data_IF_289744065012
#
_entry.id   IF_289744065012
#
_cell.length_a   1.000
_cell.length_b   1.000
_cell.length_c   1.000
_cell.angle_alpha   90.00
_cell.angle_beta   90.00
_cell.angle_gamma   90.00
#
_symmetry.space_group_name_H-M   'P 1'
#
loop_
_entity.id
_entity.type
_entity.pdbx_description
1 polymer ?
#
# COMPACT_ATOMS: atom_id res chain seq x y z
N UNK A 1 -38.90 -15.36 13.31
CA UNK A 1 -38.20 -14.29 13.66
C UNK A 1 -38.78 -13.85 15.52
N UNK A 2 -39.60 -13.32 15.98
CA UNK A 2 -40.23 -12.88 17.03
C UNK A 2 -39.35 -13.40 18.28
N UNK A 3 -39.16 -14.97 18.33
CA UNK A 3 -38.78 -15.61 19.22
C UNK A 3 -37.11 -15.19 19.65
N UNK A 4 -36.26 -15.29 18.26
CA UNK A 4 -35.03 -14.94 18.42
C UNK A 4 -34.67 -13.01 19.07
N UNK A 5 -35.41 -12.62 18.94
CA UNK A 5 -35.49 -10.98 19.48
C UNK A 5 -35.86 -11.09 20.64
N UNK A 6 -36.51 -12.01 21.28
CA UNK A 6 -36.82 -11.49 22.54
C UNK A 6 -35.25 -12.53 23.13
N UNK A 7 -34.67 -13.59 22.78
CA UNK A 7 -33.56 -14.42 23.46
C UNK A 7 -32.84 -13.67 23.71
N UNK A 8 -32.60 -12.61 21.91
CA UNK A 8 -31.53 -11.37 21.98
C UNK A 8 -31.67 -10.64 23.65
N UNK A 9 -32.75 -10.27 23.56
CA UNK A 9 -33.32 -9.37 24.52
C UNK A 9 -32.64 -9.88 25.85
N UNK A 10 -33.18 -11.02 26.15
CA UNK A 10 -32.63 -11.78 27.59
C UNK A 10 -31.60 -12.06 27.94
N UNK A 11 -30.43 -12.20 26.94
CA UNK A 11 -29.10 -12.83 26.72
C UNK A 11 -28.51 -11.15 27.18
N UNK A 12 -29.24 -9.91 26.52
CA UNK A 12 -28.01 -8.96 26.82
C UNK A 12 -28.07 -8.23 28.08
N UNK A 13 -29.44 -8.76 28.77
CA UNK A 13 -29.52 -8.79 30.29
C UNK A 13 -28.96 -9.37 31.03
N UNK A 14 -28.46 -10.35 30.76
CA UNK A 14 -27.49 -11.54 31.57
C UNK A 14 -26.33 -11.13 31.39
N UNK A 15 -25.61 -10.51 29.87
CA UNK A 15 -24.34 -10.58 29.88
C UNK A 15 -23.72 -8.78 30.19
N UNK A 16 -24.45 -7.88 30.78
CA UNK A 16 -23.95 -6.56 31.00
C UNK A 16 -22.75 -6.80 31.58
N UNK A 17 -21.85 -6.04 31.28
CA UNK A 17 -21.51 -5.02 30.06
C UNK A 17 -21.45 -5.44 28.59
N UNK A 18 -21.21 -7.13 28.66
CA UNK A 18 -20.88 -7.72 27.10
C UNK A 18 -22.04 -8.07 26.30
N UNK A 19 -22.48 -7.60 25.48
CA UNK A 19 -23.49 -7.50 24.23
C UNK A 19 -23.04 -9.50 24.14
N UNK A 20 -24.48 -10.13 23.72
CA UNK A 20 -24.35 -11.35 22.97
C UNK A 20 -23.25 -11.25 21.72
N UNK A 21 -23.48 -10.32 21.24
CA UNK A 21 -22.05 -10.58 20.48
C UNK A 21 -20.48 -10.30 20.60
N UNK A 22 -20.71 -9.81 21.42
CA UNK A 22 -19.30 -9.43 22.37
C UNK A 22 -19.30 -10.87 22.55
N UNK A 23 -19.49 -11.30 23.41
CA UNK A 23 -19.45 -13.21 23.49
C UNK A 23 -19.05 -14.16 22.33
N UNK A 24 -20.11 -13.87 21.37
CA UNK A 24 -19.48 -14.47 19.66
C UNK A 24 -18.34 -14.23 19.45
N UNK A 25 -17.78 -12.97 19.66
CA UNK A 25 -16.81 -12.54 19.02
C UNK A 25 -15.38 -13.02 20.22
N UNK A 26 -15.66 -13.67 21.24
CA UNK A 26 -15.05 -14.33 22.10
C UNK A 26 -14.45 -15.59 21.39
N UNK A 27 -15.73 -16.27 21.07
CA UNK A 27 -15.74 -17.90 20.77
C UNK A 27 -15.79 -17.75 19.15
N UNK A 28 -15.94 -16.84 18.96
CA UNK A 28 -14.91 -16.85 17.01
C UNK A 28 -14.71 -15.68 16.55
N UNK A 29 -13.84 -15.27 16.19
CA UNK A 29 -13.40 -13.83 17.02
C UNK A 29 -13.65 -13.34 14.79
N UNK A 30 -13.90 -14.06 14.35
CA UNK A 30 -14.57 -13.75 12.66
C UNK A 30 -15.32 -13.07 12.68
N UNK A 31 -16.21 -13.15 14.22
CA UNK A 31 -18.06 -13.04 13.96
C UNK A 31 -18.28 -12.06 14.91
N UNK A 32 -17.17 -10.98 14.82
CA UNK A 32 -17.22 -9.46 15.51
C UNK A 32 -17.93 -8.57 15.03
N UNK A 33 -18.91 -7.86 15.51
CA UNK A 33 -19.63 -7.03 15.25
C UNK A 33 -19.28 -5.30 14.80
N UNK A 34 -18.29 -5.39 16.12
CA UNK A 34 -17.39 -4.37 15.89
C UNK A 34 -16.46 -4.19 15.68
N UNK A 35 -15.60 -4.77 15.17
CA UNK A 35 -14.47 -5.01 14.25
C UNK A 35 -13.93 -6.10 13.36
N UNK A 36 -13.90 -5.22 11.92
CA UNK A 36 -13.37 -6.56 11.17
C UNK A 36 -12.26 -7.62 11.26
N UNK A 37 -12.51 -8.28 11.35
CA UNK A 37 -10.91 -9.24 11.79
C UNK A 37 -11.04 -10.42 10.30
N UNK A 38 -9.36 -10.85 10.17
CA UNK A 38 -9.33 -12.20 9.65
C UNK A 38 -8.36 -13.04 9.84
N UNK A 39 -8.76 -14.50 9.73
CA UNK A 39 -7.72 -15.10 10.07
C UNK A 39 -6.57 -15.65 8.75
N UNK A 40 -5.41 -15.59 9.59
CA UNK A 40 -4.03 -15.87 8.35
C UNK A 40 -4.01 -17.59 8.34
N UNK A 41 -4.40 -17.73 7.19
CA UNK A 41 -4.78 -19.17 6.27
C UNK A 41 -3.37 -19.68 5.71
N UNK A 42 -2.38 -18.72 5.00
CA UNK A 42 -1.12 -18.99 4.28
C UNK A 42 -0.18 -17.74 4.56
N UNK A 43 1.22 -18.41 4.64
CA UNK A 43 1.99 -17.28 4.48
C UNK A 43 3.35 -17.82 3.78
N UNK A 44 3.58 -17.00 2.70
CA UNK A 44 4.49 -17.17 1.82
C UNK A 44 5.76 -16.41 1.39
N UNK A 45 6.74 -16.84 1.82
CA UNK A 45 8.32 -15.78 1.43
C UNK A 45 8.04 -15.38 0.10
N UNK A 46 8.15 -14.41 -0.94
CA UNK A 46 8.23 -14.07 -1.97
C UNK A 46 9.51 -13.82 -2.19
N UNK A 47 10.47 -12.92 -1.11
CA UNK A 47 12.22 -12.73 -1.35
C UNK A 47 12.68 -13.11 -0.12
N UNK A 48 13.97 -12.64 0.26
CA UNK A 48 14.66 -12.28 1.48
C UNK A 48 13.93 -11.37 2.64
N UNK A 49 12.99 -10.25 2.12
CA UNK A 49 12.66 -9.13 2.40
C UNK A 49 11.24 -9.55 2.73
N UNK A 50 10.61 -10.27 2.13
CA UNK A 50 9.22 -9.74 1.48
C UNK A 50 8.26 -11.29 1.70
N UNK A 51 7.17 -10.83 1.95
CA UNK A 51 6.18 -12.22 2.43
C UNK A 51 4.80 -11.96 2.24
N UNK A 52 4.34 -13.33 1.25
CA UNK A 52 2.35 -12.63 1.11
C UNK A 52 2.02 -13.36 2.28
N UNK A 53 0.90 -13.14 2.33
CA UNK A 53 -0.28 -13.41 3.75
C UNK A 53 -1.25 -13.37 3.27
N UNK A 54 -1.57 -14.62 2.97
CA UNK A 54 -3.13 -14.84 2.75
C UNK A 54 -3.85 -14.89 3.83
N UNK A 55 -5.15 -14.89 4.24
CA UNK A 55 -6.29 -14.28 5.34
C UNK A 55 -7.40 -15.03 4.60
N UNK A 56 -8.33 -15.42 5.54
CA UNK A 56 -9.67 -15.80 5.25
C UNK A 56 -10.33 -14.40 6.23
N UNK A 57 -11.32 -13.33 5.33
CA UNK A 57 -12.08 -12.23 6.63
C UNK A 57 -12.89 -12.85 7.00
N UNK A 58 -13.39 -12.33 8.20
CA UNK A 58 -14.72 -12.34 8.91
C UNK A 58 -16.05 -11.90 8.14
N UNK A 59 -16.74 -11.80 8.95
CA UNK A 59 -18.25 -11.23 9.03
C UNK A 59 -18.25 -9.61 8.26
N UNK A 60 -18.85 -9.37 7.23
CA UNK A 60 -19.04 -7.91 7.02
C UNK A 60 -17.42 -7.87 5.89
N UNK A 61 -16.44 -8.18 5.37
CA UNK A 61 -16.09 -7.92 4.79
C UNK A 61 -17.03 -8.26 3.66
N UNK A 62 -16.24 -6.84 1.94
CA UNK A 62 -16.63 -6.60 1.23
C UNK A 62 -15.77 -7.28 0.11
N UNK A 63 -15.94 -8.41 -0.83
CA UNK A 63 -14.91 -8.78 -1.68
C UNK A 63 -14.33 -7.49 -2.02
N UNK A 64 -12.87 -7.56 -2.70
CA UNK A 64 -12.12 -6.57 -3.27
C UNK A 64 -12.14 -6.75 -5.23
N UNK A 65 -12.25 -5.56 -5.64
CA UNK A 65 -11.59 -5.64 -6.79
C UNK A 65 -10.12 -5.40 -6.74
N UNK A 66 -9.86 -5.99 -8.07
CA UNK A 66 -7.82 -6.13 -8.46
C UNK A 66 -7.70 -4.73 -8.41
N UNK A 67 -6.18 -4.45 -7.58
CA UNK A 67 -5.87 -3.66 -7.02
C UNK A 67 -6.05 -2.36 -6.11
N UNK A 68 -6.95 -2.78 -5.53
CA UNK A 68 -7.76 -2.24 -3.76
C UNK A 68 -6.99 -2.41 -3.01
N UNK A 69 -6.45 -1.99 -1.70
CA UNK A 69 -5.93 -1.75 -0.76
C UNK A 69 -7.28 -2.16 0.23
N UNK A 70 -6.35 -2.23 1.52
CA UNK A 70 -7.14 -2.37 3.02
C UNK A 70 -6.49 -2.15 3.94
N UNK A 71 -6.89 -1.32 4.94
CA UNK A 71 -6.44 -1.20 6.01
C UNK A 71 -6.11 -2.63 7.03
N UNK A 72 -4.69 -2.92 7.12
CA UNK A 72 -4.60 -4.18 7.99
C UNK A 72 -3.56 -3.58 9.58
N UNK A 73 -4.59 -4.38 10.16
CA UNK A 73 -4.03 -4.03 11.56
C UNK A 73 -3.77 -5.38 12.67
N UNK A 74 -2.62 -5.23 13.22
CA UNK A 74 -1.65 -5.92 13.97
C UNK A 74 -1.49 -5.24 15.48
N UNK A 75 -1.26 -6.59 16.17
CA UNK A 75 -0.97 -6.14 17.68
C UNK A 75 0.64 -6.06 17.96
N UNK A 76 1.13 -5.18 18.26
CA UNK A 76 2.69 -5.07 18.62
C UNK A 76 2.57 -4.69 20.19
N UNK A 77 3.53 -5.30 21.26
CA UNK A 77 3.73 -5.25 22.17
C UNK A 77 2.17 -4.62 22.94
N UNK A 78 1.10 -5.25 22.73
CA UNK A 78 0.14 -4.81 23.42
C UNK A 78 -0.85 -3.51 22.66
N UNK A 79 -0.02 -3.05 21.69
CA UNK A 79 -0.67 -1.72 21.17
C UNK A 79 -0.85 -2.39 19.45
N UNK A 80 -2.10 -1.97 19.22
CA UNK A 80 -2.77 -1.98 17.48
C UNK A 80 -2.34 -1.06 17.10
N UNK A 81 -1.30 -1.50 15.63
CA UNK A 81 -0.70 -0.86 14.62
C UNK A 81 -1.52 -0.73 13.63
N UNK A 82 -1.89 0.33 12.45
CA UNK A 82 -2.48 0.06 11.62
C UNK A 82 -1.65 0.53 10.32
N UNK A 83 -1.79 -0.44 8.97
CA UNK A 83 -0.95 0.31 7.64
C UNK A 83 -1.89 -0.41 6.85
N UNK A 84 -2.01 0.48 5.57
CA UNK A 84 -2.45 -0.10 4.26
C UNK A 84 -1.81 -0.93 3.11
N UNK A 85 -2.13 -1.82 2.96
CA UNK A 85 -1.45 -2.38 2.21
C UNK A 85 -2.25 -2.71 0.96
N UNK A 86 -1.81 -2.96 -0.33
CA UNK A 86 -2.83 -3.41 -1.45
C UNK A 86 -2.67 -5.02 -1.72
N UNK A 87 -4.10 -4.85 -2.29
CA UNK A 87 -4.57 -6.50 -2.01
C UNK A 87 -3.74 -7.14 -3.32
N UNK A 88 -3.10 -8.10 -2.87
CA UNK A 88 -2.27 -9.05 -4.37
C UNK A 88 -2.90 -10.10 -4.54
N UNK A 89 -3.81 -10.84 -4.32
CA UNK A 89 -4.76 -12.02 -4.31
C UNK A 89 -5.73 -11.43 -5.51
N UNK A 90 -6.35 -12.39 -6.44
CA UNK A 90 -7.35 -11.87 -7.62
C UNK A 90 -8.73 -11.22 -6.81
N UNK A 91 -9.18 -10.51 -7.38
CA UNK A 91 -10.21 -9.70 -7.25
C UNK A 91 -11.54 -10.56 -6.94
N UNK A 92 -12.29 -10.58 -5.82
CA UNK A 92 -13.29 -11.41 -5.42
C UNK A 92 -12.77 -12.74 -4.98
N UNK A 93 -11.51 -13.70 -5.01
CA UNK A 93 -10.66 -14.16 -3.73
C UNK A 93 -10.56 -13.70 -2.76
N UNK A 94 -10.19 -15.00 -2.28
CA UNK A 94 -9.51 -14.86 -0.37
C UNK A 94 -8.61 -13.77 -0.37
N UNK A 95 -8.70 -12.83 0.71
CA UNK A 95 -7.61 -11.91 0.36
C UNK A 95 -6.12 -12.11 0.91
N UNK A 96 -5.61 -11.47 0.08
CA UNK A 96 -3.58 -11.73 0.56
C UNK A 96 -2.90 -10.32 0.39
N UNK A 97 -2.16 -9.82 1.24
CA UNK A 97 -1.21 -9.11 0.84
C UNK A 97 0.08 -9.59 1.07
N UNK A 98 1.21 -9.04 0.25
CA UNK A 98 2.34 -9.00 0.08
C UNK A 98 3.34 -7.72 0.87
N UNK A 99 4.12 -7.83 1.82
CA UNK A 99 5.12 -6.84 2.71
C UNK A 99 6.16 -7.10 3.06
N UNK A 100 6.45 -5.51 2.65
CA UNK A 100 8.40 -6.13 2.89
C UNK A 100 8.96 -5.64 4.24
N UNK A 101 9.47 -5.71 4.84
CA UNK A 101 10.25 -5.64 6.32
C UNK A 101 11.08 -4.43 5.72
N UNK A 102 10.13 -3.35 6.36
CA UNK A 102 10.92 -2.04 5.82
C UNK A 102 11.19 -0.97 7.39
N UNK A 103 10.12 -1.50 8.16
CA UNK A 103 9.96 -0.67 9.22
C UNK A 103 8.74 -1.73 10.18
N UNK A 104 8.91 -1.54 11.95
CA UNK A 104 8.59 -2.27 12.61
C UNK A 104 6.91 -2.91 12.35
N UNK A 105 6.32 -2.20 12.08
CA UNK A 105 4.81 -3.26 11.47
C UNK A 105 4.86 -3.97 10.37
N UNK A 106 5.70 -3.45 9.48
CA UNK A 106 5.63 -4.16 8.69
C UNK A 106 6.85 -5.45 8.39
N UNK A 107 7.90 -5.15 9.26
CA UNK A 107 8.89 -6.00 9.78
C UNK A 107 8.30 -7.09 10.68
N UNK A 108 7.03 -6.79 11.44
CA UNK A 108 6.29 -8.16 12.37
C UNK A 108 5.64 -8.66 11.22
N UNK A 109 5.05 -7.95 10.48
CA UNK A 109 3.99 -8.78 9.66
C UNK A 109 4.90 -9.40 8.72
N UNK A 110 5.98 -9.21 8.01
CA UNK A 110 6.63 -9.97 7.15
C UNK A 110 7.41 -11.31 7.61
N UNK A 111 7.47 -11.19 9.10
CA UNK A 111 8.36 -12.03 9.90
C UNK A 111 8.04 -12.64 11.09
N UNK A 112 7.00 -12.59 11.62
CA UNK A 112 6.64 -12.99 12.82
C UNK A 112 5.28 -13.55 12.37
N UNK A 113 4.44 -12.98 11.79
CA UNK A 113 3.06 -13.57 11.51
C UNK A 113 3.18 -15.35 10.67
N UNK A 114 1.99 -15.98 11.59
CA UNK A 114 1.70 -17.28 11.20
C UNK A 114 0.65 -17.74 10.81
N UNK A 115 0.76 -18.77 10.50
CA UNK A 115 -0.73 -19.59 10.31
C UNK A 115 -1.74 -19.62 11.50
N UNK A 116 -3.04 -19.41 11.71
CA UNK A 116 -3.97 -18.76 12.44
C UNK A 116 -3.76 -17.75 13.16
N UNK A 117 -2.63 -16.93 13.13
CA UNK A 117 -3.20 -15.56 13.40
C UNK A 117 -4.41 -14.44 13.06
N UNK A 118 -4.52 -13.56 13.93
CA UNK A 118 -5.94 -12.29 13.71
C UNK A 118 -5.08 -11.51 13.33
N UNK A 119 -5.66 -11.07 11.76
CA UNK A 119 -5.65 -9.73 11.79
C UNK A 119 -6.89 -8.64 12.09
N UNK A 120 -6.63 -7.70 12.18
CA UNK A 120 -7.85 -6.60 12.22
C UNK A 120 -7.40 -6.14 10.42
N UNK A 121 -9.06 -5.37 10.54
CA UNK A 121 -9.24 -5.44 9.16
C UNK A 121 -9.95 -4.05 9.07
N UNK A 122 -9.76 -3.34 8.02
CA UNK A 122 -11.21 -2.64 7.20
C UNK A 122 -11.16 -2.57 6.16
N UNK A 123 -12.67 -2.37 5.36
CA UNK A 123 -13.06 -2.87 4.42
C UNK A 123 -12.07 -2.16 2.87
N UNK A 124 -12.11 -3.00 1.83
CA UNK A 124 -11.36 -2.57 0.97
C UNK A 124 -11.55 -1.36 0.10
N UNK A 125 -10.49 -0.55 -0.33
CA UNK A 125 -10.68 1.03 -0.51
C UNK A 125 -9.56 1.27 -1.95
N UNK A 126 -9.89 1.95 -2.92
CA UNK A 126 -8.85 2.79 -3.88
C UNK A 126 -9.81 2.38 -5.10
N UNK A 127 -9.35 3.51 -6.14
CA UNK A 127 -9.82 3.86 -7.13
C UNK A 127 -8.87 3.14 -8.03
N UNK A 128 -7.67 2.86 -7.96
CA UNK A 128 -6.41 1.73 -8.27
C UNK A 128 -7.16 0.86 -8.94
N UNK A 129 -8.45 0.89 -10.46
CA UNK A 129 -8.96 -0.58 -10.82
C UNK A 129 -9.01 -0.78 -12.30
N UNK A 130 -8.92 -1.82 -13.01
CA UNK A 130 -9.28 -2.09 -13.92
C UNK A 130 -10.45 -2.09 -14.61
N UNK A 131 -11.07 -0.88 -15.78
CA UNK A 131 -12.40 -0.92 -16.38
C UNK A 131 -12.77 -2.42 -16.50
N UNK A 132 -14.25 -3.12 -16.82
CA UNK A 132 -14.58 -4.38 -16.87
C UNK A 132 -14.27 -4.61 -18.04
N UNK A 133 -13.80 -3.64 -19.28
CA UNK A 133 -13.42 -4.19 -20.39
C UNK A 133 -11.90 -3.07 -20.47
N UNK A 134 -10.96 -3.77 -20.10
CA UNK A 134 -9.51 -3.19 -20.47
C UNK A 134 -9.28 -2.87 -21.93
N UNK A 135 -8.53 -2.00 -22.60
CA UNK A 135 -7.85 -1.87 -23.70
C UNK A 135 -6.38 -2.74 -23.47
N UNK A 136 -5.47 -2.71 -24.41
CA UNK A 136 -4.08 -2.87 -24.50
C UNK A 136 -3.81 -1.94 -23.04
N UNK A 137 -2.90 -3.13 -21.98
CA UNK A 137 -2.53 -2.56 -21.07
C UNK A 137 -0.86 -2.21 -20.73
N UNK A 138 -0.62 -1.39 -20.61
CA UNK A 138 1.07 -0.84 -20.14
C UNK A 138 0.80 -0.50 -18.05
N UNK A 139 1.62 -1.95 -17.57
CA UNK A 139 1.97 -1.86 -16.14
C UNK A 139 3.02 -1.79 -15.98
N UNK A 140 3.33 -0.43 -15.73
CA UNK A 140 4.73 0.10 -15.09
C UNK A 140 4.72 0.16 -13.68
N UNK A 141 6.10 -1.18 -12.73
CA UNK A 141 6.04 -1.17 -11.48
C UNK A 141 7.33 -1.01 -10.84
N UNK A 142 7.67 -0.46 -9.86
CA UNK A 142 9.05 -0.73 -9.18
C UNK A 142 8.80 -1.24 -7.85
N UNK A 143 9.39 -2.29 -7.26
CA UNK A 143 9.42 -2.97 -5.78
C UNK A 143 8.31 -3.28 -5.73
N UNK A 144 7.69 -3.17 -4.28
CA UNK A 144 6.40 -3.12 -3.84
C UNK A 144 5.16 -2.43 -4.64
N UNK A 145 5.30 -1.77 -5.55
CA UNK A 145 4.25 -1.11 -6.05
C UNK A 145 3.89 -2.77 -7.13
N UNK A 146 4.51 -3.83 -7.05
CA UNK A 146 3.95 -4.73 -7.70
C UNK A 146 3.01 -5.41 -7.40
N UNK A 147 2.34 -4.99 -6.23
CA UNK A 147 1.16 -5.94 -5.40
C UNK A 147 0.01 -5.77 -5.80
N UNK A 148 -0.40 -4.35 -6.07
CA UNK A 148 -1.72 -3.96 -6.30
C UNK A 148 -2.07 -4.55 -8.21
N UNK A 149 -0.91 -4.72 -9.25
CA UNK A 149 -0.51 -4.90 -10.07
C UNK A 149 -0.51 -6.53 -10.32
N UNK A 150 -0.10 -7.19 -9.45
CA UNK A 150 -0.23 -8.58 -9.13
C UNK A 150 -1.54 -9.17 -9.33
N UNK A 151 -2.49 -8.60 -8.39
CA UNK A 151 -3.88 -8.93 -8.27
C UNK A 151 -4.59 -8.65 -9.15
N UNK A 152 -4.22 -7.39 -10.08
CA UNK A 152 -4.86 -7.02 -11.58
C UNK A 152 -4.28 -8.28 -12.85
N UNK A 153 -3.49 -8.73 -12.37
CA UNK A 153 -2.70 -9.92 -13.69
C UNK A 153 -3.63 -10.99 -13.00
N UNK A 154 -3.33 -11.23 -11.88
CA UNK A 154 -4.15 -12.78 -11.45
C UNK A 154 -5.55 -13.01 -11.73
N UNK A 155 -6.17 -11.28 -11.45
CA UNK A 155 -7.56 -11.52 -12.20
C UNK A 155 -8.01 -11.71 -13.28
N UNK A 156 -7.38 -10.82 -14.53
CA UNK A 156 -7.42 -10.72 -15.72
C UNK A 156 -7.18 -11.62 -16.46
N UNK A 157 -5.79 -12.13 -16.43
CA UNK A 157 -5.49 -13.27 -17.04
C UNK A 157 -6.14 -14.53 -17.39
N UNK A 158 -6.44 -15.22 -16.55
CA UNK A 158 -7.32 -16.70 -16.10
C UNK A 158 -8.59 -16.44 -16.72
N UNK A 159 -8.89 -15.17 -16.92
CA UNK A 159 -10.59 -14.83 -17.73
C UNK A 159 -10.40 -14.46 -18.74
N UNK A 160 -9.35 -13.60 -19.05
CA UNK A 160 -9.11 -13.50 -20.45
C UNK A 160 -7.65 -13.36 -20.88
N UNK A 161 -7.62 -15.07 -21.31
CA UNK A 161 -6.25 -15.24 -21.40
C UNK A 161 -5.60 -14.45 -23.23
N UNK A 162 -6.96 -13.64 -24.17
CA UNK A 162 -6.59 -12.78 -24.83
C UNK A 162 -6.31 -11.56 -24.62
N UNK A 163 -6.07 -10.80 -23.26
CA UNK A 163 -5.68 -9.59 -22.42
C UNK A 163 -4.09 -9.02 -23.43
N UNK A 164 -4.35 -8.32 -23.91
CA UNK A 164 -2.57 -7.66 -24.08
C UNK A 164 -2.55 -6.91 -23.07
N UNK A 165 -1.08 -7.46 -22.81
CA UNK A 165 -0.48 -6.82 -21.40
C UNK A 165 0.81 -6.64 -21.48
N UNK A 166 1.27 -5.78 -21.27
CA UNK A 166 3.06 -5.41 -21.44
C UNK A 166 3.07 -5.31 -19.77
N UNK A 167 3.76 -5.80 -18.71
CA UNK A 167 4.12 -6.07 -17.79
C UNK A 167 5.42 -4.89 -17.89
N UNK A 168 6.38 -4.03 -17.27
CA UNK A 168 7.91 -3.13 -16.99
C UNK A 168 8.24 -3.60 -15.26
N UNK A 169 8.37 -4.34 -15.12
CA UNK A 169 8.84 -4.58 -13.30
C UNK A 169 10.12 -4.18 -12.85
N UNK A 170 10.34 -3.15 -12.34
CA UNK A 170 11.70 -2.61 -11.78
C UNK A 170 11.86 -2.93 -10.39
N UNK A 171 13.00 -3.71 -10.37
CA UNK A 171 13.54 -4.58 -8.95
C UNK A 171 15.23 -4.20 -8.76
N UNK A 172 15.52 -4.50 -7.68
CA UNK A 172 17.03 -4.22 -7.52
C UNK A 172 17.89 -5.52 -8.27
N UNK A 173 17.37 -6.88 -7.59
CA UNK A 173 18.02 -7.65 -8.63
C UNK A 173 16.95 -9.16 -8.89
N UNK A 174 17.11 -9.87 -9.68
CA UNK A 174 16.37 -10.98 -9.77
C UNK A 174 15.38 -11.36 -8.65
N UNK A 175 16.69 -11.37 -7.00
CA UNK A 175 16.22 -12.22 -5.74
C UNK A 175 15.34 -10.94 -5.17
N UNK A 176 15.23 -10.09 -5.91
CA UNK A 176 14.38 -8.76 -4.87
C UNK A 176 13.17 -9.02 -5.88
N UNK A 177 13.13 -9.04 -6.90
CA UNK A 177 11.58 -9.00 -7.90
C UNK A 177 10.67 -10.49 -7.10
N UNK A 178 9.71 -9.39 -6.78
CA UNK A 178 8.41 -10.11 -6.07
C UNK A 178 7.87 -10.89 -7.37
N UNK A 179 7.15 -12.15 -7.08
CA UNK A 179 6.09 -13.05 -7.54
C UNK A 179 7.23 -13.22 -9.27
N UNK A 180 8.13 -13.38 -9.41
CA UNK A 180 8.98 -14.01 -10.44
C UNK A 180 8.88 -14.68 -10.71
N UNK A 181 8.75 -16.11 -10.62
CA UNK A 181 8.04 -16.95 -11.21
C UNK A 181 7.00 -17.41 -11.38
N UNK A 182 5.78 -16.80 -10.34
CA UNK A 182 4.78 -17.32 -10.99
C UNK A 182 4.08 -15.94 -11.91
N UNK A 183 5.02 -14.74 -12.36
CA UNK A 183 4.72 -13.71 -13.40
C UNK A 183 5.37 -14.77 -15.04
N UNK A 184 6.36 -15.76 -14.57
CA UNK A 184 6.79 -16.33 -15.55
C UNK A 184 6.26 -17.05 -16.04
N UNK A 185 4.91 -17.96 -15.15
CA UNK A 185 4.11 -19.01 -15.11
C UNK A 185 3.05 -18.75 -16.25
N UNK A 186 3.02 -17.47 -15.44
CA UNK A 186 1.59 -16.73 -15.81
C UNK A 186 1.92 -16.55 -17.59
N UNK A 187 3.10 -15.55 -17.91
CA UNK A 187 3.11 -15.97 -19.36
C UNK A 187 3.25 -16.72 -20.28
N UNK A 188 4.22 -17.95 -19.61
CA UNK A 188 4.07 -19.41 -20.42
C UNK A 188 2.77 -19.34 -21.15
N UNK A 189 1.70 -19.25 -20.18
CA UNK A 189 0.17 -19.88 -20.21
C UNK A 189 -0.61 -18.91 -21.07
N UNK A 190 -0.19 -17.24 -20.97
CA UNK A 190 -0.63 -16.42 -21.43
C UNK A 190 0.09 -15.19 -22.85
N UNK A 191 0.06 -15.94 -24.19
CA UNK A 191 1.24 -15.32 -25.11
C UNK A 191 0.89 -13.86 -25.31
N UNK A 192 0.01 -13.46 -24.68
CA UNK A 192 -0.51 -11.55 -24.67
C UNK A 192 -0.62 -11.00 -23.89
N UNK A 193 0.02 -11.62 -22.36
CA UNK A 193 1.41 -11.15 -21.46
C UNK A 193 2.86 -10.94 -21.55
N UNK A 194 3.19 -9.88 -21.83
CA UNK A 194 4.68 -9.83 -21.99
C UNK A 194 5.08 -9.32 -20.80
N UNK A 195 6.10 -10.05 -19.77
CA UNK A 195 6.80 -9.43 -18.91
C UNK A 195 7.95 -9.41 -19.00
N UNK A 196 8.36 -7.68 -18.41
CA UNK A 196 10.10 -7.18 -18.82
C UNK A 196 10.20 -6.99 -17.26
N UNK A 197 11.00 -7.48 -17.00
CA UNK A 197 11.79 -7.33 -15.57
C UNK A 197 13.34 -5.98 -15.88
N UNK A 198 13.29 -5.20 -14.98
CA UNK A 198 14.33 -4.45 -15.49
C UNK A 198 14.98 -4.42 -14.18
N UNK A 199 16.54 -4.63 -14.19
CA UNK A 199 17.24 -4.95 -12.89
C UNK A 199 17.96 -3.84 -13.12
N UNK A 200 18.32 -3.03 -11.32
CA UNK A 200 19.14 -1.96 -11.30
C UNK A 200 20.24 -1.80 -10.64
N UNK A 201 20.62 -3.12 -10.32
CA UNK A 201 21.79 -3.96 -9.78
C UNK A 201 22.18 -5.08 -9.86
N UNK A 202 23.92 -5.09 -9.93
CA UNK A 202 24.08 -6.35 -10.51
C UNK A 202 24.07 -7.56 -9.49
N UNK A 203 23.88 -8.72 -9.66
CA UNK A 203 23.79 -9.56 -8.66
C UNK A 203 25.43 -10.01 -8.40
N UNK A 204 25.12 -10.25 -6.77
CA UNK A 204 26.43 -10.03 -6.17
C UNK A 204 26.98 -8.62 -5.30
N UNK A 205 26.03 -7.93 -5.88
CA UNK A 205 25.98 -6.56 -5.37
C UNK A 205 25.77 -6.74 -3.19
N UNK A 206 27.10 -6.22 -2.24
CA UNK A 206 26.89 -6.71 -1.46
C UNK A 206 26.06 -6.46 -0.46
N UNK A 207 25.48 -5.48 -0.78
CA UNK A 207 23.83 -5.33 -0.57
C UNK A 207 22.96 -5.86 -0.66
N UNK A 208 22.62 -6.30 -2.00
CA UNK A 208 21.43 -7.51 -2.20
C UNK A 208 21.86 -8.82 -1.56
N UNK A 209 20.69 -9.27 -1.15
CA UNK A 209 20.57 -10.77 -0.73
C UNK A 209 21.42 -11.89 -1.50
N UNK A 210 21.81 -12.86 -1.12
CA UNK A 210 22.16 -14.12 -1.62
C UNK A 210 21.30 -14.42 -3.05
N UNK A 211 21.99 -14.78 -3.86
CA UNK A 211 21.21 -15.16 -4.89
C UNK A 211 20.44 -16.43 -5.19
N UNK A 212 19.29 -16.28 -5.27
CA UNK A 212 18.26 -17.50 -5.70
C UNK A 212 19.15 -18.14 -7.12
N UNK A 213 19.13 -18.91 -7.40
CA UNK A 213 19.41 -19.71 -8.88
C UNK A 213 18.54 -19.69 -9.62
N UNK A 214 18.24 -18.58 -10.77
CA UNK A 214 17.41 -17.54 -11.37
C UNK A 214 17.43 -17.89 -12.51
N UNK A 215 16.84 -19.24 -13.47
CA UNK A 215 17.11 -19.53 -14.95
C UNK A 215 17.79 -17.74 -15.58
N UNK A 216 18.69 -17.65 -15.93
CA UNK A 216 18.76 -16.54 -16.42
C UNK A 216 18.45 -16.33 -18.07
N UNK A 217 18.19 -17.42 -18.56
CA UNK A 217 17.89 -17.57 -19.99
C UNK A 217 16.67 -16.95 -19.94
N UNK A 218 15.74 -17.33 -19.12
CA UNK A 218 14.37 -16.57 -19.65
C UNK A 218 14.26 -15.14 -19.15
N UNK A 219 15.35 -14.09 -18.72
CA UNK A 219 15.56 -12.98 -18.84
C UNK A 219 15.59 -12.43 -19.95
N UNK A 220 14.91 -11.27 -20.77
CA UNK A 220 15.16 -10.47 -21.54
C UNK A 220 16.40 -10.03 -21.45
N UNK A 221 17.53 -9.52 -22.03
CA UNK A 221 18.89 -9.11 -21.64
C UNK A 221 18.81 -7.72 -21.82
N UNK A 222 17.84 -6.91 -21.21
CA UNK A 222 17.81 -5.31 -21.05
C UNK A 222 19.87 -4.83 -20.53
N UNK A 223 20.11 -4.07 -21.37
CA UNK A 223 21.07 -3.61 -20.95
C UNK A 223 21.57 -3.21 -19.38
N UNK A 224 22.96 -3.07 -19.17
CA UNK A 224 23.84 -2.87 -17.90
C UNK A 224 22.94 -2.38 -16.98
N UNK A 225 23.07 -2.75 -15.65
CA UNK A 225 22.24 -2.46 -14.78
C UNK A 225 22.30 -0.96 -14.29
N UNK A 226 20.86 -0.46 -14.68
CA UNK A 226 20.96 0.92 -14.33
C UNK A 226 18.96 1.26 -13.89
N UNK A 227 18.71 2.33 -13.46
CA UNK A 227 17.45 2.85 -13.52
C UNK A 227 16.95 2.81 -14.65
N UNK A 228 15.52 2.63 -14.25
CA UNK A 228 14.68 2.82 -15.72
C UNK A 228 14.19 3.95 -16.23
N UNK A 229 14.98 4.59 -16.64
CA UNK A 229 14.84 5.98 -17.44
C UNK A 229 13.42 6.54 -17.96
N UNK A 230 12.56 7.29 -17.10
CA UNK A 230 11.34 7.90 -17.57
C UNK A 230 11.37 9.23 -18.04
N UNK A 231 12.82 9.81 -17.50
CA UNK A 231 12.68 11.27 -18.22
C UNK A 231 12.78 11.48 -19.53
N UNK A 232 12.23 10.53 -20.06
CA UNK A 232 12.30 10.42 -21.63
C UNK A 232 11.93 9.14 -22.08
N UNK A 233 11.69 9.23 -23.27
CA UNK A 233 10.34 7.76 -23.95
C UNK A 233 11.46 6.80 -23.88
N UNK A 234 12.78 7.45 -24.40
CA UNK A 234 13.98 5.95 -25.18
C UNK A 234 13.19 4.70 -24.46
N UNK A 235 13.12 4.48 -22.82
CA UNK A 235 13.06 3.05 -22.93
C UNK A 235 11.90 2.47 -22.78
N UNK A 236 10.82 3.14 -22.68
CA UNK A 236 9.69 2.65 -22.81
C UNK A 236 8.99 2.46 -24.79
N UNK A 237 9.98 3.24 -25.65
CA UNK A 237 9.71 3.01 -26.84
C UNK A 237 10.49 1.53 -27.29
N UNK A 238 11.82 0.91 -26.65
CA UNK A 238 12.30 -0.52 -27.05
C UNK A 238 11.49 -1.14 -26.13
N UNK A 239 10.69 -1.13 -24.96
CA UNK A 239 10.18 -2.11 -24.09
C UNK A 239 8.72 -2.44 -24.55
N UNK A 240 7.76 -1.28 -24.60
CA UNK A 240 6.59 -1.69 -25.58
C UNK A 240 6.23 -0.30 -26.43
N UNK A 241 6.40 -0.44 -27.77
CA UNK A 241 6.77 0.02 -28.56
C UNK A 241 5.64 0.90 -29.54
N UNK A 242 4.38 0.57 -28.68
CA UNK A 242 2.77 0.85 -28.87
C UNK A 242 2.30 1.79 -27.69
N UNK A 243 3.53 1.81 -26.50
CA UNK A 243 2.69 2.31 -24.93
C UNK A 243 1.91 3.84 -25.15
N UNK A 244 2.23 4.36 -26.05
CA UNK A 244 1.35 5.72 -25.96
C UNK A 244 -0.39 5.31 -26.49
N UNK A 245 -0.60 4.22 -27.05
CA UNK A 245 -2.03 3.40 -27.05
C UNK A 245 -2.48 3.09 -26.09
N UNK A 246 -1.89 2.46 -25.03
CA UNK A 246 -2.15 1.52 -23.79
C UNK A 246 -2.52 2.42 -22.67
N UNK A 247 -3.62 1.62 -22.16
CA UNK A 247 -3.77 2.28 -21.03
C UNK A 247 -3.10 2.09 -20.09
N UNK A 248 -2.27 2.99 -19.44
CA UNK A 248 -0.99 2.71 -18.53
C UNK A 248 -1.20 3.20 -16.82
N UNK A 249 -0.51 1.88 -16.06
CA UNK A 249 -1.12 1.90 -14.71
C UNK A 249 0.11 1.82 -13.96
N UNK A 250 0.49 2.52 -12.86
CA UNK A 250 2.24 2.74 -12.61
C UNK A 250 1.72 2.98 -11.11
N UNK A 251 2.91 1.96 -10.28
CA UNK A 251 2.70 1.85 -8.99
C UNK A 251 4.43 2.03 -8.54
N UNK A 252 4.79 2.47 -7.62
CA UNK A 252 6.02 2.44 -7.43
C UNK A 252 6.42 3.71 -6.53
N UNK A 253 7.83 3.65 -6.27
CA UNK A 253 8.80 4.68 -5.38
C UNK A 253 8.08 6.31 -6.05
N UNK A 254 7.80 7.47 -5.37
CA UNK A 254 7.44 8.90 -5.75
C UNK A 254 8.29 8.99 -6.94
N UNK A 255 9.83 9.40 -7.05
CA UNK A 255 10.51 9.79 -7.93
C UNK A 255 10.08 8.82 -9.10
N UNK A 256 9.42 7.81 -9.47
CA UNK A 256 9.61 6.71 -10.54
C UNK A 256 8.05 7.45 -10.91
N UNK A 257 6.94 7.47 -10.01
CA UNK A 257 5.92 8.19 -10.32
C UNK A 257 5.96 9.55 -11.21
N UNK A 258 6.50 10.45 -10.20
CA UNK A 258 6.55 11.92 -10.61
C UNK A 258 7.35 11.70 -12.07
N UNK A 259 8.64 11.30 -12.30
CA UNK A 259 9.16 10.42 -13.83
C UNK A 259 8.22 10.45 -14.97
N UNK A 260 7.08 9.25 -14.40
CA UNK A 260 6.16 8.26 -15.05
C UNK A 260 5.05 9.83 -15.74
N UNK A 261 4.61 10.35 -14.37
CA UNK A 261 3.62 11.87 -14.70
C UNK A 261 4.46 12.78 -15.84
N UNK A 262 5.22 12.76 -15.65
CA UNK A 262 5.97 14.36 -16.64
C UNK A 262 6.41 13.96 -17.88
N UNK A 263 6.39 12.28 -18.08
CA UNK A 263 6.55 11.87 -19.30
C UNK A 263 5.46 11.71 -19.96
N UNK A 264 4.02 11.29 -19.23
CA UNK A 264 2.97 11.35 -19.67
C UNK A 264 2.31 12.91 -20.27
N UNK A 265 2.65 13.65 -19.61
CA UNK A 265 2.06 15.03 -20.00
C UNK A 265 2.99 16.07 -20.75
N UNK A 266 4.66 15.74 -20.97
CA UNK A 266 4.97 16.22 -22.47
C UNK A 266 4.85 15.21 -23.45
N UNK A 267 4.55 14.31 -23.63
CA UNK A 267 4.21 13.31 -24.84
C UNK A 267 3.45 13.89 -25.65
N UNK A 268 2.60 14.51 -25.48
CA UNK A 268 1.35 15.23 -26.19
C UNK A 268 0.30 14.93 -26.77
N UNK A 269 0.84 13.74 -27.35
CA UNK A 269 0.09 12.62 -28.43
C UNK A 269 -0.54 11.56 -28.24
N UNK A 270 -1.06 11.74 -26.42
CA UNK A 270 -2.32 11.09 -25.93
C UNK A 270 -3.41 11.74 -26.42
N UNK A 271 -4.09 11.45 -27.66
CA UNK A 271 -4.94 11.69 -28.12
C UNK A 271 -6.11 12.40 -27.47
N UNK A 272 -6.79 13.16 -27.68
CA UNK A 272 -7.75 13.89 -27.04
C UNK A 272 -9.04 13.00 -27.16
N UNK A 273 -9.27 12.05 -28.07
CA UNK A 273 -9.66 11.19 -28.27
C UNK A 273 -9.80 10.25 -27.54
N UNK A 274 -11.14 9.13 -27.42
CA UNK A 274 -11.48 8.00 -26.65
C UNK A 274 -10.10 6.44 -27.05
N UNK A 275 -9.33 7.12 -27.81
CA UNK A 275 -7.65 6.17 -28.38
C UNK A 275 -6.33 6.34 -27.44
N UNK A 276 -6.20 7.85 -27.04
CA UNK A 276 -5.38 8.09 -26.42
C UNK A 276 -4.73 7.03 -25.18
N UNK A 277 -3.85 6.95 -24.46
CA UNK A 277 -3.16 6.31 -23.77
C UNK A 277 -3.31 6.88 -21.90
N UNK A 278 -3.79 6.46 -21.12
CA UNK A 278 -4.42 7.18 -20.11
C UNK A 278 -3.17 6.86 -19.34
N UNK A 279 -2.96 7.24 -18.13
CA UNK A 279 -1.84 7.39 -17.04
C UNK A 279 -2.68 7.33 -16.08
N UNK A 280 -2.69 5.79 -15.24
CA UNK A 280 -3.21 5.92 -13.79
C UNK A 280 -2.41 5.37 -12.66
N UNK A 281 -2.41 5.89 -11.77
CA UNK A 281 -1.56 5.97 -10.34
C UNK A 281 -1.71 5.33 -8.87
N UNK A 282 -1.16 4.97 -8.42
CA UNK A 282 -1.70 4.77 -6.72
C UNK A 282 0.30 4.79 -6.20
N UNK A 283 -0.20 5.55 -5.38
CA UNK A 283 1.03 5.98 -4.50
C UNK A 283 1.20 5.19 -3.31
N UNK A 284 2.03 5.03 -2.53
CA UNK A 284 1.98 4.37 -1.01
C UNK A 284 2.60 4.80 -0.13
N UNK A 285 2.91 6.94 -0.65
CA UNK A 285 3.20 7.73 0.68
C UNK A 285 2.51 9.02 -0.25
N UNK A 286 2.31 9.97 0.53
CA UNK A 286 2.09 11.37 0.23
C UNK A 286 2.57 12.19 -0.31
N UNK A 287 2.13 12.44 -1.57
CA UNK A 287 3.27 13.75 -2.69
C UNK A 287 3.51 14.58 -1.63
N UNK A 288 4.84 14.75 -1.23
CA UNK A 288 4.60 16.21 -0.36
C UNK A 288 5.91 16.94 -1.01
N UNK A 289 5.45 18.80 -0.79
CA UNK A 289 6.17 19.48 -1.77
C UNK A 289 7.78 19.56 -1.31
N UNK A 290 8.75 19.67 -2.14
CA UNK A 290 10.29 19.89 -1.47
C UNK A 290 9.78 21.12 -1.03
N UNK A 291 10.83 21.15 -0.06
CA UNK A 291 11.48 22.24 0.73
C UNK A 291 10.03 22.87 1.43
N UNK A 292 8.26 22.51 1.88
CA UNK A 292 7.95 22.53 2.04
C UNK A 292 7.92 22.53 3.68
N UNK A 293 9.02 22.11 4.20
CA UNK A 293 9.20 21.95 5.37
C UNK A 293 9.04 23.03 6.78
N UNK A 294 9.93 24.22 6.33
CA UNK A 294 10.06 25.42 7.24
C UNK A 294 11.45 24.63 8.31
N UNK A 295 10.94 26.11 8.97
CA UNK A 295 11.97 25.93 10.48
C UNK A 295 11.61 24.70 11.20
N UNK A 296 10.53 24.04 11.30
CA UNK A 296 10.15 23.12 12.28
C UNK A 296 9.81 23.92 13.77
N UNK A 297 10.27 23.23 14.77
CA UNK A 297 9.72 23.85 15.97
C UNK A 297 9.51 22.73 16.92
N UNK A 298 9.63 22.91 18.30
CA UNK A 298 9.15 22.08 19.46
C UNK A 298 7.56 21.43 19.44
N UNK A 299 7.69 20.20 19.66
CA UNK A 299 6.66 19.36 19.05
C UNK A 299 6.28 18.88 20.60
N UNK A 300 4.77 19.17 21.36
CA UNK A 300 4.67 18.64 22.78
C UNK A 300 3.37 18.18 22.99
N UNK A 301 3.36 17.36 23.27
CA UNK A 301 2.47 16.21 23.82
C UNK A 301 2.01 16.49 25.26
N UNK A 302 0.45 16.63 25.41
CA UNK A 302 0.40 17.15 26.75
C UNK A 302 -0.22 16.57 27.35
N UNK A 303 -0.98 15.32 27.00
CA UNK A 303 -1.24 13.62 27.89
C UNK A 303 -0.43 12.92 28.20
N UNK A 304 0.19 13.06 27.05
CA UNK A 304 1.63 12.01 27.08
C UNK A 304 2.95 12.25 28.01
N UNK A 305 2.93 14.14 28.44
CA UNK A 305 3.99 14.10 28.49
C UNK A 305 5.10 14.46 28.27
N UNK A 306 5.34 14.51 26.73
CA UNK A 306 6.27 14.20 25.91
C UNK A 306 6.70 15.36 25.00
N UNK A 307 8.02 15.79 24.90
CA UNK A 307 8.46 16.49 23.69
C UNK A 307 9.65 16.12 23.30
N UNK A 308 9.70 16.87 22.04
CA UNK A 308 10.67 16.20 20.45
C UNK A 308 10.95 17.50 20.03
N UNK A 309 12.09 18.03 19.27
CA UNK A 309 12.23 18.93 18.60
C UNK A 309 11.76 18.16 16.92
N UNK A 310 11.05 18.58 16.11
CA UNK A 310 10.70 18.44 15.22
C UNK A 310 11.31 19.18 14.21
N UNK A 311 12.24 18.69 12.91
CA UNK A 311 12.52 19.13 11.56
C UNK A 311 11.55 19.48 11.02
N UNK A 312 11.12 20.20 10.32
CA UNK A 312 10.13 20.84 9.79
C UNK A 312 9.31 20.07 8.23
N UNK A 313 10.65 19.29 7.58
CA UNK A 313 10.01 18.39 7.05
C UNK A 313 9.49 17.01 7.42
N UNK A 314 9.59 17.04 8.60
CA UNK A 314 9.35 15.65 9.69
C UNK A 314 7.64 15.23 10.00
N UNK A 315 6.85 14.59 9.54
CA UNK A 315 5.47 14.70 9.86
C UNK A 315 5.48 14.72 11.30
N UNK A 316 4.10 15.06 11.97
CA UNK A 316 4.05 15.80 13.40
C UNK A 316 3.89 14.17 14.02
N UNK A 317 3.25 12.89 12.57
CA UNK A 317 3.30 11.47 13.12
C UNK A 317 4.32 11.13 13.38
N UNK A 318 5.70 11.21 12.32
CA UNK A 318 6.70 10.70 12.86
C UNK A 318 7.31 10.93 14.09
N UNK A 319 7.15 13.01 14.34
CA UNK A 319 7.88 12.72 15.09
C UNK A 319 7.75 12.25 16.79
N UNK A 320 6.83 12.24 16.99
CA UNK A 320 5.52 11.58 18.03
C UNK A 320 6.09 10.18 18.11
N UNK A 321 5.88 9.25 17.04
CA UNK A 321 6.53 8.10 17.30
C UNK A 321 8.32 7.90 17.52
N UNK A 322 8.98 8.82 16.92
CA UNK A 322 10.52 9.38 17.68
C UNK A 322 10.51 9.03 18.82
N UNK A 323 9.59 9.94 19.77
CA UNK A 323 9.54 10.49 21.31
C UNK A 323 8.43 8.86 21.65
N UNK A 324 8.38 8.23 20.99
CA UNK A 324 7.07 7.15 21.55
C UNK A 324 6.30 7.67 22.57
N UNK A 325 5.25 8.63 21.09
CA UNK A 325 3.82 8.85 21.86
C UNK A 325 3.59 7.92 21.00
N UNK A 326 2.22 7.25 21.59
CA UNK A 326 1.10 6.19 20.56
C UNK A 326 0.52 7.19 20.47
N UNK A 327 1.11 7.42 18.78
CA UNK A 327 0.43 8.18 17.17
C UNK A 327 -1.26 7.67 16.92
N UNK A 328 -1.93 7.94 17.14
CA UNK A 328 -3.32 7.26 16.02
C UNK A 328 -2.86 7.30 14.61
N UNK A 329 -2.94 6.71 13.86
CA UNK A 329 -2.40 6.55 12.44
C UNK A 329 -3.23 5.34 11.95
N UNK A 330 -3.11 5.63 10.63
CA UNK A 330 -3.63 5.08 9.65
C UNK A 330 -2.91 5.02 8.34
N UNK A 331 -3.98 5.40 7.03
CA UNK A 331 -3.07 5.30 5.53
C UNK A 331 -1.68 5.93 5.70
N UNK A 332 -1.25 6.65 6.57
CA UNK A 332 -0.04 7.92 6.49
C UNK A 332 0.32 8.41 5.16
N UNK A 333 -0.80 8.71 4.37
CA UNK A 333 -0.97 9.29 2.84
C UNK A 333 -2.09 10.55 2.87
N UNK A 334 -2.86 11.10 4.01
CA UNK A 334 -3.27 12.19 4.36
C UNK A 334 -5.05 12.02 3.90
N UNK A 335 -5.30 10.44 3.39
CA UNK A 335 -6.65 10.56 3.13
C UNK A 335 -7.70 9.52 4.26
N UNK A 336 -7.56 9.19 4.97
CA UNK A 336 -8.01 8.37 5.79
C UNK A 336 -8.61 8.62 6.87
N UNK A 337 -7.92 9.96 7.30
CA UNK A 337 -8.19 10.90 8.49
C UNK A 337 -8.20 10.24 10.03
N UNK A 338 -7.82 9.36 10.06
CA UNK A 338 -7.44 8.22 11.52
C UNK A 338 -6.51 9.24 12.06
N UNK A 339 -5.37 9.64 11.30
CA UNK A 339 -4.42 10.65 12.73
C UNK A 339 -4.87 12.21 12.62
N UNK A 340 -5.92 11.81 12.62
CA UNK A 340 -6.20 13.86 13.57
C UNK A 340 -6.25 13.28 14.73
N UNK A 341 -5.53 14.66 15.09
CA UNK A 341 -5.35 14.87 16.92
C UNK A 341 -5.93 16.26 16.96
N UNK A 342 -6.30 17.22 18.00
CA UNK A 342 -6.96 17.94 18.22
C UNK A 342 -5.40 18.75 18.87
N UNK A 343 -5.25 20.35 18.09
CA UNK A 343 -4.29 21.15 18.08
C UNK A 343 -4.93 21.97 19.48
N UNK A 344 -3.72 22.12 20.45
CA UNK A 344 -3.98 22.75 21.55
C UNK A 344 -3.37 24.22 21.16
N UNK A 345 -1.91 24.40 21.05
CA UNK A 345 -1.55 25.86 20.27
C UNK A 345 -0.31 25.42 18.98
N UNK A 346 -0.04 26.57 18.70
CA UNK A 346 0.56 27.02 17.67
C UNK A 346 0.29 26.44 16.28
N UNK A 347 1.24 26.52 15.45
CA UNK A 347 0.75 26.21 13.76
C UNK A 347 1.66 25.19 13.34
N UNK A 348 0.84 24.69 12.57
CA UNK A 348 1.29 23.43 11.56
C UNK A 348 1.08 24.12 9.71
N UNK A 349 1.79 23.59 9.13
CA UNK A 349 2.37 23.17 7.48
C UNK A 349 1.97 22.07 7.29
N UNK A 350 0.93 21.96 6.31
CA UNK A 350 0.41 20.90 5.34
C UNK A 350 1.93 20.95 4.25
N UNK A 351 2.24 19.87 4.56
CA UNK A 351 3.48 19.64 3.78
C UNK A 351 3.36 19.40 2.25
N UNK A 352 2.07 18.66 1.87
CA UNK A 352 1.18 18.85 0.68
C UNK A 352 1.38 20.25 -0.16
N UNK A 353 1.14 21.22 0.03
CA UNK A 353 0.55 22.59 0.03
C UNK A 353 1.40 23.43 0.19
N UNK A 354 2.26 23.39 1.24
CA UNK A 354 3.15 24.06 2.28
C UNK A 354 2.42 25.26 2.71
N UNK A 355 1.10 25.68 2.55
CA UNK A 355 0.13 25.91 3.61
C UNK A 355 0.21 26.00 5.17
N UNK A 356 0.19 26.83 6.19
CA UNK A 356 0.65 27.07 7.77
C UNK A 356 -1.00 27.80 8.26
N UNK A 357 -1.45 26.74 8.32
CA UNK A 357 -2.59 26.34 9.21
C UNK A 357 -2.58 26.20 10.92
N UNK A 358 -3.89 26.16 11.38
CA UNK A 358 -3.64 25.61 12.53
C UNK A 358 -4.69 26.68 13.86
N UNK A 359 -5.62 26.83 14.20
CA UNK A 359 -7.08 26.95 15.20
C UNK A 359 -7.02 26.08 16.35
N UNK A 360 -6.84 26.53 17.68
CA UNK A 360 -7.24 26.44 18.73
C UNK A 360 -8.40 24.84 18.56
N UNK A 361 -8.16 24.01 19.02
CA UNK A 361 -8.93 22.91 18.70
C UNK A 361 -9.54 22.24 17.29
N UNK A 362 -8.28 22.95 16.32
CA UNK A 362 -8.74 21.70 14.90
C UNK A 362 -7.92 20.79 15.05
N UNK A 363 -8.54 19.83 14.01
CA UNK A 363 -8.60 18.52 14.33
C UNK A 363 -7.40 18.55 12.83
N UNK A 364 -6.18 18.44 13.60
CA UNK A 364 -4.66 18.46 12.25
C UNK A 364 -4.51 16.93 11.87
N UNK A 365 -4.76 16.97 10.79
CA UNK A 365 -3.77 14.91 10.39
C UNK A 365 -2.60 15.22 10.27
N UNK A 366 -1.89 14.50 11.46
CA UNK A 366 -0.48 14.54 11.85
C UNK A 366 0.49 14.13 10.85
N UNK A 367 -0.17 12.74 9.72
CA UNK A 367 0.42 12.23 8.71
C UNK A 367 1.40 12.89 7.58
N UNK A 368 0.82 14.36 7.75
CA UNK A 368 0.42 15.28 6.64
C UNK A 368 1.06 16.58 6.59
N UNK A 369 1.18 16.93 7.75
CA UNK A 369 1.40 18.33 8.68
C UNK A 369 2.33 18.38 9.50
N UNK A 370 3.51 19.12 9.16
CA UNK A 370 5.12 19.46 10.25
C UNK A 370 4.31 20.33 11.28
N UNK A 371 5.61 20.60 12.44
CA UNK A 371 5.45 21.78 13.32
C UNK A 371 6.01 23.42 12.17
N UNK A 372 5.44 24.66 12.63
CA UNK A 372 5.51 25.22 11.83
C UNK A 372 5.84 26.62 13.31
N UNK A 373 6.81 26.44 13.61
CA UNK A 373 7.25 26.88 14.95
C UNK A 373 6.90 25.82 16.49
N UNK A 374 6.67 26.42 17.62
CA UNK A 374 6.27 25.55 18.52
C UNK A 374 4.97 24.97 18.49
N UNK A 375 4.39 24.10 18.86
CA UNK A 375 3.06 22.96 18.81
C UNK A 375 2.82 22.03 19.44
N UNK A 376 1.56 22.22 20.26
CA UNK A 376 0.62 21.72 21.30
C UNK A 376 -0.21 20.44 20.47
N UNK A 377 -0.02 19.15 21.04
CA UNK A 377 -1.19 18.53 20.67
C UNK A 377 -1.62 17.69 22.11
N UNK A 378 -2.72 17.62 21.83
CA UNK A 378 -3.78 16.91 22.86
C UNK A 378 -3.76 15.19 22.28
N UNK A 379 -2.56 14.60 23.05
CA UNK A 379 -1.98 13.27 23.32
C UNK A 379 -1.01 12.61 24.71
#
# INVERSE_FOLDING_TARGET
MAAMRVLRRMASVLLTPLTPEDVIGIVNPLSSARQLRGVVTRVERETTDSTSIHFRPGRGWNPHAAGQWARIGVEIDGVRHWRSYSLSAAGGDDPAITVTALGVVSTALARETRVGDILFLDSPQGDFVLPEHPRPLLMLTAGSGLTPVMSMIRTLVPRRPDADVVLVHSARTPADALFHDELLELADQSPRLIVRHWFTREPGDPDTAEAVDIDQSRLDPVAAPRRLDLSTSADLDVLCPDWRHRAAYACGPTEFLDAATALWASDGDHGTDATGGSLTIERFAPVLLEGAGGEGGLLTFEKSDREVDAPGGMTLLDAGESCGVVMPSGCRMGICRSCLVPLVAGRVRDLRTGEVHGDEGELIQTCINAAAGPVHLDL
#
